data_IF_413833044960
#
_entry.id   IF_413833044960
#
_cell.length_a   1.000
_cell.length_b   1.000
_cell.length_c   1.000
_cell.angle_alpha   90.00
_cell.angle_beta   90.00
_cell.angle_gamma   90.00
#
_symmetry.space_group_name_H-M   'P 1'
#
loop_
_entity.id
_entity.type
_entity.pdbx_description
1 polymer ?
#
# COMPACT_ATOMS: atom_id res chain seq x y z
N UNK A 1 4.56 3.86 -13.25
CA UNK A 1 4.89 4.71 -11.67
C UNK A 1 3.82 3.80 -10.67
N UNK A 2 4.22 3.08 -10.19
CA UNK A 2 3.32 2.60 -8.78
C UNK A 2 2.62 3.96 -8.27
N UNK A 3 1.17 3.84 -8.16
CA UNK A 3 0.31 5.03 -7.49
C UNK A 3 0.20 4.41 -6.42
N UNK A 4 -0.73 5.19 -5.41
CA UNK A 4 -1.15 5.04 -3.88
C UNK A 4 -2.82 4.29 -4.45
N UNK A 5 -3.21 4.45 -5.71
CA UNK A 5 -4.61 3.38 -6.29
C UNK A 5 -4.06 2.51 -6.60
N UNK A 6 -2.84 2.11 -7.39
CA UNK A 6 -2.60 0.80 -7.24
C UNK A 6 -2.60 0.17 -6.35
N UNK A 7 -1.38 0.25 -5.09
CA UNK A 7 -1.28 -0.30 -3.99
C UNK A 7 -2.59 -0.73 -3.36
N UNK A 8 -3.64 0.42 -3.50
CA UNK A 8 -4.63 0.28 -2.83
C UNK A 8 -5.65 -0.81 -3.83
N UNK A 9 -5.64 -1.11 -4.82
CA UNK A 9 -6.37 -2.37 -5.39
C UNK A 9 -5.59 -3.67 -5.30
N UNK A 10 -4.29 -3.90 -4.99
CA UNK A 10 -3.68 -4.89 -4.46
C UNK A 10 -3.61 -5.04 -3.17
N UNK A 11 -3.76 -4.73 -2.29
CA UNK A 11 -4.61 -4.68 -1.07
C UNK A 11 -5.91 -4.56 -0.61
N UNK A 12 -6.57 -4.61 -1.97
CA UNK A 12 -8.06 -4.65 -1.89
C UNK A 12 -9.03 -3.47 -0.71
N UNK A 13 -8.03 -2.50 -0.68
CA UNK A 13 -9.13 -1.31 0.02
C UNK A 13 -9.58 -0.23 -0.46
N UNK A 14 -10.84 0.28 -0.39
CA UNK A 14 -11.10 1.38 -0.81
C UNK A 14 -10.63 2.30 -0.16
N UNK A 15 -10.46 2.73 1.33
CA UNK A 15 -9.82 3.78 2.04
C UNK A 15 -8.75 3.62 2.49
N UNK A 16 -7.14 4.77 2.38
CA UNK A 16 -6.18 4.63 2.59
C UNK A 16 -5.73 4.31 3.72
N UNK A 17 -6.16 4.61 5.00
CA UNK A 17 -6.48 4.43 6.23
C UNK A 17 -6.58 2.98 6.74
N UNK A 18 -7.31 2.15 5.97
CA UNK A 18 -7.04 0.82 5.90
C UNK A 18 -6.01 -0.34 5.37
N UNK A 19 -4.97 0.70 4.54
CA UNK A 19 -3.90 -0.38 4.39
C UNK A 19 -3.39 -0.78 5.54
N UNK A 20 -2.95 0.07 6.36
CA UNK A 20 -2.48 -0.42 7.73
C UNK A 20 -2.74 -1.67 8.03
N UNK A 21 -3.98 -1.22 9.03
CA UNK A 21 -4.50 -2.91 9.20
C UNK A 21 -4.50 -4.55 8.35
N UNK A 22 -5.49 -3.93 7.01
CA UNK A 22 -5.01 -5.00 5.79
C UNK A 22 -3.76 -5.35 6.03
N UNK A 23 -2.73 -4.49 5.47
CA UNK A 23 -1.14 -4.96 5.58
C UNK A 23 -0.21 -6.02 6.08
N UNK A 24 -0.74 -5.25 7.36
CA UNK A 24 -0.05 -6.46 8.80
C UNK A 24 -0.90 -7.57 8.30
N UNK A 25 -2.41 -7.82 8.60
CA UNK A 25 -2.90 -9.29 8.57
C UNK A 25 -2.44 -9.74 7.22
N UNK A 26 -2.01 -9.54 6.11
CA UNK A 26 -1.45 -10.07 5.02
C UNK A 26 -0.07 -10.24 5.42
N UNK A 27 1.29 -9.32 6.02
CA UNK A 27 1.94 -9.84 6.08
C UNK A 27 2.21 -11.01 7.20
N UNK A 28 1.72 -10.60 8.21
CA UNK A 28 1.00 -12.34 9.26
C UNK A 28 0.95 -13.99 8.43
N UNK A 29 0.17 -13.59 7.21
CA UNK A 29 0.20 -14.74 6.21
C UNK A 29 0.97 -14.77 5.34
N UNK A 30 1.82 -15.79 5.27
CA UNK A 30 2.66 -16.16 4.46
C UNK A 30 2.26 -15.96 2.74
N UNK A 31 1.34 -17.12 2.51
CA UNK A 31 0.77 -16.87 1.25
C UNK A 31 0.14 -15.90 0.69
N UNK A 32 -0.43 -15.23 1.23
CA UNK A 32 -1.04 -13.54 1.25
C UNK A 32 0.31 -13.26 0.87
N UNK A 33 0.84 -12.76 1.56
CA UNK A 33 2.62 -12.16 1.69
C UNK A 33 3.25 -12.60 0.53
N UNK A 34 3.48 -13.45 -0.05
CA UNK A 34 4.18 -13.76 -1.01
C UNK A 34 3.29 -13.65 -2.12
N UNK A 35 2.30 -13.91 -2.54
CA UNK A 35 1.12 -13.18 -3.65
C UNK A 35 1.26 -11.74 -3.51
N UNK A 36 1.06 -10.84 -2.91
CA UNK A 36 1.07 -9.54 -2.35
C UNK A 36 2.83 -8.89 -3.34
N UNK A 37 3.36 -9.45 -2.73
CA UNK A 37 4.74 -8.98 -3.35
C UNK A 37 5.22 -9.39 -4.65
N UNK A 38 4.51 -10.36 -5.32
CA UNK A 38 5.06 -11.27 -6.51
C UNK A 38 3.62 -9.99 -7.55
N UNK A 39 2.99 -9.43 -7.22
CA UNK A 39 1.80 -8.60 -7.99
C UNK A 39 2.23 -7.62 -7.89
N UNK A 40 2.70 -7.17 -6.60
CA UNK A 40 4.15 -6.13 -6.37
C UNK A 40 4.77 -6.14 -7.67
N UNK A 41 5.76 -6.45 -7.80
CA UNK A 41 6.72 -6.53 -8.42
C UNK A 41 6.63 -6.97 -10.29
N UNK A 42 5.71 -7.27 -10.16
CA UNK A 42 4.90 -7.22 -11.77
C UNK A 42 4.18 -5.96 -12.03
N UNK A 43 3.90 -5.40 -11.38
CA UNK A 43 3.62 -3.49 -11.71
C UNK A 43 5.34 -2.49 -11.30
N UNK A 44 6.11 -2.88 -10.17
CA UNK A 44 7.31 -2.40 -9.91
C UNK A 44 8.58 -2.75 -9.53
N UNK A 45 9.00 -3.30 -10.14
CA UNK A 45 10.58 -4.12 -10.53
C UNK A 45 11.89 -3.02 -9.69
N UNK A 46 11.35 -1.84 -9.54
CA UNK A 46 12.36 -1.38 -9.09
C UNK A 46 12.54 -1.26 -7.08
N UNK A 47 13.20 -2.16 -6.67
CA UNK A 47 13.19 -2.34 -5.06
C UNK A 47 14.25 -1.53 -4.60
N UNK A 48 14.97 -0.95 -4.91
CA UNK A 48 16.23 0.18 -5.07
C UNK A 48 15.47 1.46 -3.74
N UNK A 49 14.08 1.82 -3.74
CA UNK A 49 13.49 2.21 -2.83
C UNK A 49 12.52 1.70 -2.28
N UNK A 50 12.17 2.21 -0.90
CA UNK A 50 10.68 2.03 -0.35
C UNK A 50 9.19 2.18 -0.48
N UNK A 51 8.43 2.11 -1.48
CA UNK A 51 7.66 2.52 -1.87
C UNK A 51 6.43 2.14 -0.99
N UNK A 52 6.02 1.35 0.16
CA UNK A 52 5.21 1.74 1.57
C UNK A 52 6.11 2.89 2.46
N UNK A 53 7.61 3.26 2.42
CA UNK A 53 7.86 4.18 2.64
C UNK A 53 6.82 5.86 1.83
N UNK A 54 6.73 5.91 0.79
CA UNK A 54 6.51 6.95 0.17
C UNK A 54 4.72 6.72 0.19
N UNK A 55 4.15 5.88 0.44
CA UNK A 55 2.56 5.57 0.13
C UNK A 55 2.19 5.85 1.62
N UNK A 56 2.75 5.47 2.92
CA UNK A 56 2.42 5.97 4.63
C UNK A 56 3.11 7.46 4.12
N UNK A 57 3.77 8.05 3.41
CA UNK A 57 4.02 9.71 3.81
C UNK A 57 2.44 10.17 2.83
N UNK A 58 2.41 10.08 1.79
CA UNK A 58 1.44 10.42 1.16
C UNK A 58 0.22 10.25 1.60
N UNK A 59 -0.15 9.01 2.32
CA UNK A 59 -1.38 8.56 2.73
C UNK A 59 -1.83 9.71 4.22
N UNK A 60 -0.62 10.00 5.08
CA UNK A 60 -0.67 10.64 6.25
C UNK A 60 -0.88 12.26 5.58
N UNK A 61 -0.32 12.54 4.34
CA UNK A 61 -0.64 13.80 4.14
C UNK A 61 -2.54 14.07 2.98
N UNK A 62 -2.39 12.73 2.94
CA UNK A 62 -4.32 13.29 2.96
C UNK A 62 -5.20 12.82 3.77
N UNK A 63 -4.91 11.84 4.82
CA UNK A 63 -5.81 11.95 5.83
C UNK A 63 -5.43 13.47 6.22
N UNK A 64 -4.40 13.90 6.23
CA UNK A 64 -4.43 15.50 7.68
C UNK A 64 -5.15 16.11 6.41
N UNK A 65 -5.70 16.41 5.09
CA UNK A 65 -6.47 16.92 4.08
C UNK A 65 -7.71 16.66 4.36
N UNK A 66 -8.06 15.37 4.46
CA UNK A 66 -9.51 15.39 4.88
C UNK A 66 -10.00 15.20 6.41
N UNK A 67 -8.81 16.19 7.26
CA UNK A 67 -9.61 16.37 8.48
C UNK A 67 -9.62 18.55 8.61
N UNK A 68 -10.00 18.74 7.53
CA UNK A 68 -9.71 20.11 7.22
C UNK A 68 -11.09 20.19 6.38
N UNK A 69 -12.44 20.14 6.93
CA UNK A 69 -13.52 20.83 6.97
C UNK A 69 -14.17 20.83 8.48
#
# INVERSE_FOLDING_TARGET
MLTTENINHLLGIKESYQASDKLKKILFDKEKREKLFLDFLELEKDVSYDWFHIYFQDEHADRKKHMQD
#
